data_IF_463325944347
#
_entry.id   IF_463325944347
#
_cell.length_a   1.000
_cell.length_b   1.000
_cell.length_c   1.000
_cell.angle_alpha   90.00
_cell.angle_beta   90.00
_cell.angle_gamma   90.00
#
_symmetry.space_group_name_H-M   'P 1'
#
loop_
_entity.id
_entity.type
_entity.pdbx_description
1 polymer ?
#
# COMPACT_ATOMS: atom_id res chain seq x y z
N UNK A 1 -18.38 0.16 -4.14
CA UNK A 1 -17.90 -0.81 -3.12
C UNK A 1 -16.75 -1.42 -3.31
N UNK A 2 -15.93 -1.47 -2.44
CA UNK A 2 -14.17 -2.04 -2.57
C UNK A 2 -14.64 -3.85 -1.72
N UNK A 3 -13.99 -4.60 -2.83
CA UNK A 3 -13.33 -5.27 -2.03
C UNK A 3 -12.63 -5.85 -1.33
N UNK A 4 -12.38 -6.73 0.08
CA UNK A 4 -11.48 -6.29 0.52
C UNK A 4 -10.57 -7.88 0.87
N UNK A 5 -9.75 -7.99 0.61
CA UNK A 5 -8.96 -9.29 0.18
C UNK A 5 -7.59 -9.37 0.82
N UNK A 6 -7.51 -9.77 1.95
CA UNK A 6 -6.00 -9.43 2.98
C UNK A 6 -5.08 -10.35 2.21
N UNK A 7 -3.86 -9.90 2.16
CA UNK A 7 -3.22 -10.50 1.54
C UNK A 7 -3.08 -11.74 0.36
N UNK A 8 -4.17 -11.00 -0.35
CA UNK A 8 -4.59 -11.72 -1.59
C UNK A 8 -5.41 -13.44 -0.97
N UNK A 9 -5.67 -13.88 -0.17
CA UNK A 9 -5.54 -15.02 1.08
C UNK A 9 -7.02 -15.02 1.24
N UNK A 10 -7.91 -14.07 0.93
CA UNK A 10 -9.83 -14.52 2.05
C UNK A 10 -9.80 -15.63 1.62
N UNK A 11 -9.88 -16.32 0.40
CA UNK A 11 -10.49 -17.59 -0.10
C UNK A 11 -9.35 -19.06 0.86
N UNK A 12 -8.47 -18.78 1.29
CA UNK A 12 -7.24 -19.85 1.78
C UNK A 12 -6.62 -19.38 2.93
N UNK A 13 -6.73 -18.63 3.64
CA UNK A 13 -6.46 -18.42 5.17
C UNK A 13 -7.67 -20.13 5.83
N UNK A 14 -6.47 -20.49 6.22
CA UNK A 14 -6.77 -22.06 7.03
C UNK A 14 -7.67 -21.96 8.53
N UNK A 15 -7.50 -21.04 8.89
CA UNK A 15 -7.53 -20.93 10.18
C UNK A 15 -8.35 -19.03 10.71
N UNK A 16 -8.29 -18.65 11.75
CA UNK A 16 -9.05 -17.53 11.98
C UNK A 16 -8.32 -16.03 11.11
N UNK A 17 -8.67 -15.19 10.48
CA UNK A 17 -7.78 -14.06 10.18
C UNK A 17 -7.14 -13.45 10.64
N UNK A 18 -7.95 -12.75 11.78
CA UNK A 18 -6.88 -12.03 12.79
C UNK A 18 -6.33 -12.80 13.27
N UNK A 19 -5.97 -14.09 13.80
CA UNK A 19 -4.98 -14.63 13.87
C UNK A 19 -3.79 -14.67 13.07
N UNK A 20 -4.33 -15.03 11.97
CA UNK A 20 -3.56 -14.94 10.83
C UNK A 20 -2.54 -13.34 10.35
N UNK A 21 -3.37 -12.42 10.68
CA UNK A 21 -2.54 -11.04 11.05
C UNK A 21 -1.86 -11.01 11.61
N UNK A 22 -1.94 -11.66 13.32
CA UNK A 22 -1.17 -11.71 14.40
C UNK A 22 -0.05 -12.45 13.85
N UNK A 23 0.06 -13.47 13.46
CA UNK A 23 1.43 -14.24 12.74
C UNK A 23 2.13 -13.29 12.00
N UNK A 24 1.48 -12.58 11.17
CA UNK A 24 2.50 -11.63 10.38
C UNK A 24 3.17 -10.79 11.51
N UNK A 25 2.46 -9.93 11.96
CA UNK A 25 2.99 -8.71 13.00
C UNK A 25 4.39 -9.76 14.10
N UNK A 26 4.20 -10.84 14.62
CA UNK A 26 5.16 -11.76 15.50
C UNK A 26 6.22 -12.10 14.64
N UNK A 27 5.49 -12.62 13.50
CA UNK A 27 6.98 -12.85 12.18
C UNK A 27 7.98 -11.63 11.99
N UNK A 28 7.30 -10.64 12.28
CA UNK A 28 8.17 -9.14 11.94
C UNK A 28 8.88 -8.76 13.36
N UNK A 29 8.36 -9.37 14.09
CA UNK A 29 9.24 -8.73 15.67
C UNK A 29 10.26 -10.06 15.83
N UNK A 30 10.46 -10.87 14.94
CA UNK A 30 11.27 -12.23 15.07
C UNK A 30 10.91 -13.16 15.89
N UNK A 31 9.73 -13.04 16.18
CA UNK A 31 9.65 -14.72 17.12
C UNK A 31 9.18 -15.58 16.12
N UNK A 32 10.43 -16.93 16.71
CA UNK A 32 10.74 -18.36 16.41
C UNK A 32 11.26 -18.35 15.21
N UNK A 33 11.75 -17.39 14.37
CA UNK A 33 12.81 -17.09 13.19
C UNK A 33 13.51 -16.83 12.35
N UNK A 34 14.22 -16.14 13.61
CA UNK A 34 15.67 -14.94 13.87
C UNK A 34 15.21 -13.40 12.93
N UNK A 35 13.86 -13.58 13.14
CA UNK A 35 13.54 -12.38 11.71
C UNK A 35 13.87 -10.68 12.70
N UNK A 36 13.81 -11.25 13.65
CA UNK A 36 13.75 -9.75 14.76
C UNK A 36 14.99 -8.54 13.94
N UNK A 37 15.58 -8.58 13.55
CA UNK A 37 16.22 -7.57 12.98
C UNK A 37 15.52 -7.06 11.75
N UNK A 38 15.18 -5.63 11.98
CA UNK A 38 14.58 -4.89 10.41
C UNK A 38 15.38 -4.43 9.53
N UNK A 39 16.40 -4.70 9.29
CA UNK A 39 17.80 -4.64 8.23
C UNK A 39 17.34 -5.56 7.74
N UNK A 40 17.22 -7.37 7.96
CA UNK A 40 16.37 -8.37 6.91
C UNK A 40 14.99 -8.35 6.74
N UNK A 41 14.13 -7.63 7.37
CA UNK A 41 12.66 -7.91 7.00
C UNK A 41 12.76 -7.34 5.49
N UNK A 42 11.79 -7.55 4.37
CA UNK A 42 11.53 -7.49 3.09
C UNK A 42 10.91 -6.12 3.36
N UNK A 43 11.11 -4.93 2.67
CA UNK A 43 10.54 -3.68 2.33
C UNK A 43 8.84 -3.93 1.66
N UNK A 44 7.77 -3.60 2.25
CA UNK A 44 6.60 -3.55 1.73
C UNK A 44 5.97 -2.30 1.03
N UNK A 45 5.36 -2.90 -0.37
CA UNK A 45 5.34 -1.55 -1.31
C UNK A 45 3.73 -2.52 -1.42
N UNK A 46 2.65 -1.31 -1.80
CA UNK A 46 1.19 -1.32 -2.08
C UNK A 46 1.43 -0.62 -3.70
N UNK A 47 1.08 -1.50 -5.10
CA UNK A 47 0.55 -0.96 -6.06
C UNK A 47 -0.34 -1.16 -7.11
N UNK A 48 -0.92 -0.12 -7.46
CA UNK A 48 -2.46 -0.17 -7.93
C UNK A 48 -1.60 0.28 -9.72
N UNK A 49 -1.88 -1.09 -10.81
CA UNK A 49 -1.90 -0.43 -11.74
C UNK A 49 -3.04 -0.04 -12.81
N UNK A 50 -4.26 -0.38 -11.95
CA UNK A 50 -5.11 -0.07 -12.29
C UNK A 50 -6.94 0.87 -12.35
N UNK A 51 -5.62 2.29 -11.68
CA UNK A 51 -5.82 4.04 -11.58
C UNK A 51 -6.37 4.37 -13.08
N UNK A 52 -7.80 4.94 -12.98
CA UNK A 52 -8.37 5.60 -13.81
C UNK A 52 -8.82 7.34 -13.80
N UNK A 53 -8.47 7.70 -14.92
CA UNK A 53 -8.86 8.66 -15.15
C UNK A 53 -10.78 8.97 -14.97
N UNK A 54 -10.81 10.50 -14.78
CA UNK A 54 -12.67 11.16 -14.90
C UNK A 54 -13.16 10.54 -15.71
N UNK A 55 -12.74 10.16 -17.28
CA UNK A 55 -12.50 9.73 -18.42
C UNK A 55 -13.13 8.15 -18.55
N UNK A 56 -12.72 7.82 -17.30
CA UNK A 56 -12.79 6.49 -17.31
C UNK A 56 -11.50 5.65 -18.06
N UNK A 57 -10.08 5.96 -18.31
CA UNK A 57 -9.18 5.48 -19.21
C UNK A 57 -8.07 5.04 -17.96
N UNK A 58 -7.10 4.15 -18.19
CA UNK A 58 -6.10 3.53 -17.63
C UNK A 58 -4.91 4.89 -17.66
N UNK A 59 -4.68 5.07 -16.25
CA UNK A 59 -3.64 6.39 -16.07
C UNK A 59 -2.28 5.63 -16.36
N UNK A 60 -2.17 4.61 -16.08
CA UNK A 60 -0.86 3.65 -16.47
C UNK A 60 -1.33 2.70 -17.46
N UNK A 61 -0.08 2.37 -18.11
CA UNK A 61 -0.59 1.36 -19.77
C UNK A 61 -0.24 0.00 -18.73
N UNK A 62 0.38 -0.24 -17.80
CA UNK A 62 0.48 -1.76 -16.95
C UNK A 62 1.10 -2.52 -17.99
N UNK A 63 0.66 -3.88 -17.95
CA UNK A 63 1.71 -5.07 -18.46
C UNK A 63 3.26 -4.62 -18.46
N UNK A 64 4.15 -4.86 -19.42
CA UNK A 64 5.81 -4.65 -19.61
C UNK A 64 6.18 -3.06 -18.95
N UNK A 65 5.16 -2.50 -18.92
CA UNK A 65 5.46 -1.02 -18.44
C UNK A 65 5.70 -1.29 -17.12
N UNK A 66 4.93 -1.77 -16.15
CA UNK A 66 5.14 -2.49 -14.89
C UNK A 66 6.92 -2.24 -14.33
N UNK A 67 7.87 -2.46 -15.24
CA UNK A 67 9.11 -2.86 -14.93
C UNK A 67 9.56 -1.59 -14.09
N UNK A 68 9.31 -0.61 -14.95
CA UNK A 68 9.35 1.02 -14.23
C UNK A 68 9.43 0.87 -13.19
N UNK A 69 8.28 0.78 -12.85
CA UNK A 69 7.62 0.77 -11.32
C UNK A 69 8.40 0.11 -9.94
N UNK A 70 8.87 -1.04 -10.65
CA UNK A 70 9.83 -2.31 -10.10
C UNK A 70 10.88 -1.74 -9.78
N UNK A 71 12.03 -1.07 -10.80
CA UNK A 71 13.04 -0.78 -11.23
C UNK A 71 12.96 0.39 -10.24
N UNK A 72 11.94 1.35 -9.97
CA UNK A 72 11.99 2.55 -8.60
C UNK A 72 11.89 1.66 -7.54
N UNK A 73 11.37 0.37 -6.96
CA UNK A 73 11.27 -0.20 -5.96
C UNK A 73 12.32 -1.05 -5.42
N UNK A 74 13.18 -1.18 -6.52
CA UNK A 74 14.79 -1.74 -6.74
C UNK A 74 15.81 -0.24 -6.20
N UNK A 75 15.49 0.78 -6.60
CA UNK A 75 16.04 1.92 -6.58
C UNK A 75 15.59 2.51 -4.94
N UNK A 76 14.39 2.06 -4.36
CA UNK A 76 14.32 2.47 -3.15
C UNK A 76 14.97 1.38 -1.94
N UNK A 77 15.02 0.28 -2.19
CA UNK A 77 15.76 -0.79 -1.61
C UNK A 77 17.11 -0.23 -1.72
N UNK A 78 17.95 0.25 -2.85
CA UNK A 78 19.04 0.29 -2.40
C UNK A 78 19.39 1.88 -2.45
N UNK A 79 18.62 3.05 -1.70
CA UNK A 79 18.71 4.30 -1.37
C UNK A 79 18.60 4.99 -2.37
N UNK A 80 18.41 4.94 -3.56
CA UNK A 80 18.62 5.58 -4.87
C UNK A 80 17.25 6.24 -5.13
N UNK A 81 16.13 5.96 -5.15
CA UNK A 81 14.48 5.95 -5.69
C UNK A 81 14.13 6.83 -4.32
N UNK A 82 13.86 8.03 -5.50
CA UNK A 82 12.96 9.64 -4.83
C UNK A 82 11.75 9.06 -4.38
N UNK A 83 11.15 9.42 -3.40
CA UNK A 83 10.02 9.53 -3.31
C UNK A 83 9.41 10.63 -2.08
N UNK A 84 8.15 11.18 -2.27
CA UNK A 84 7.15 12.18 -1.43
C UNK A 84 6.97 11.61 -0.46
N UNK A 85 6.90 11.60 0.83
CA UNK A 85 6.06 11.82 1.86
C UNK A 85 4.58 11.73 2.27
N UNK A 86 3.71 10.65 1.72
CA UNK A 86 2.58 11.78 1.95
C UNK A 86 1.91 10.71 2.88
N UNK A 87 0.27 11.16 3.71
CA UNK A 87 -0.24 10.45 4.60
C UNK A 87 -0.43 8.69 4.48
N UNK A 88 -0.40 8.27 3.32
CA UNK A 88 -0.46 6.33 3.02
C UNK A 88 1.32 5.66 3.06
N UNK A 89 2.28 6.83 3.85
CA UNK A 89 3.78 6.43 3.30
C UNK A 89 4.35 7.49 2.01
N UNK A 90 5.77 6.81 1.69
CA UNK A 90 6.32 7.03 0.90
C UNK A 90 5.84 6.73 -0.81
N UNK A 91 5.34 7.45 -1.90
CA UNK A 91 5.32 7.32 -3.11
C UNK A 91 6.50 8.16 -4.09
N UNK A 92 6.26 7.47 -5.42
CA UNK A 92 6.96 8.02 -6.50
C UNK A 92 6.52 9.71 -6.99
N UNK A 93 7.44 10.38 -6.93
CA UNK A 93 7.07 11.77 -7.56
C UNK A 93 7.10 10.93 -9.43
N UNK A 94 6.54 11.47 -10.12
CA UNK A 94 6.43 11.15 -11.65
C UNK A 94 8.10 11.04 -12.83
N UNK A 95 8.62 12.07 -11.88
CA UNK A 95 10.51 12.11 -12.13
C UNK A 95 11.42 11.56 -11.86
N UNK A 96 11.00 10.48 -10.50
CA UNK A 96 11.65 9.43 -10.03
C UNK A 96 11.32 8.46 -10.63
N UNK A 97 10.43 7.95 -11.63
CA UNK A 97 10.36 6.95 -12.63
C UNK A 97 11.24 7.13 -13.96
N UNK A 98 11.86 6.06 -14.62
CA UNK A 98 12.31 5.83 -15.81
C UNK A 98 11.12 5.95 -16.67
N UNK A 99 10.72 7.36 -17.38
CA UNK A 99 9.68 7.08 -18.56
C UNK A 99 10.26 7.26 -19.63
N UNK A 100 11.61 6.84 -19.85
CA UNK A 100 11.83 7.08 -21.07
C UNK A 100 11.54 6.36 -22.02
N UNK A 101 11.20 6.71 -23.32
CA UNK A 101 10.48 6.22 -24.13
C UNK A 101 8.98 5.49 -24.43
N UNK A 102 8.88 5.84 -22.88
CA UNK A 102 6.84 5.76 -22.77
C UNK A 102 5.90 7.00 -23.25
N UNK A 103 5.05 6.92 -24.21
CA UNK A 103 4.49 7.24 -24.56
C UNK A 103 2.75 7.88 -24.07
N UNK A 104 2.95 7.90 -22.34
CA UNK A 104 1.78 7.77 -21.94
C UNK A 104 2.11 9.32 -21.16
N UNK A 105 0.92 10.16 -21.41
CA UNK A 105 1.01 11.89 -21.09
C UNK A 105 1.09 11.95 -19.48
N UNK A 106 2.91 12.59 -19.43
CA UNK A 106 2.88 12.93 -17.59
C UNK A 106 1.60 13.42 -16.78
N UNK A 107 0.73 13.80 -17.31
CA UNK A 107 -0.40 14.33 -16.56
C UNK A 107 -0.91 12.93 -16.08
N UNK A 108 -0.94 12.11 -16.89
CA UNK A 108 -1.67 10.64 -16.58
C UNK A 108 -0.66 10.11 -15.67
N UNK A 109 0.25 9.87 -16.01
CA UNK A 109 1.75 9.51 -14.45
C UNK A 109 1.09 10.37 -13.13
N UNK A 110 1.22 11.62 -13.65
CA UNK A 110 0.68 12.17 -12.14
C UNK A 110 -0.22 11.92 -11.55
N UNK A 111 -1.26 12.09 -12.22
CA UNK A 111 -1.90 11.91 -11.54
C UNK A 111 -2.64 10.14 -10.93
N UNK A 112 -1.83 9.38 -11.52
CA UNK A 112 -1.83 7.46 -11.28
C UNK A 112 -0.88 8.04 -9.80
N UNK A 113 -0.31 8.50 -9.41
CA UNK A 113 0.26 8.86 -8.08
C UNK A 113 -0.17 9.62 -7.50
N UNK A 114 -1.04 10.74 -7.26
CA UNK A 114 -1.67 11.53 -6.15
C UNK A 114 -2.27 10.70 -5.36
N UNK A 115 -2.26 10.79 -4.34
CA UNK A 115 -2.42 10.74 -2.77
C UNK A 115 -3.56 11.98 -2.53
N UNK A 116 -5.17 11.48 -2.79
CA UNK A 116 -5.73 12.49 -2.68
C UNK A 116 -6.45 12.35 -1.19
N UNK A 117 -6.35 13.19 -0.47
CA UNK A 117 -6.75 13.20 0.87
C UNK A 117 -8.16 13.08 1.19
N UNK A 118 -9.11 13.71 0.63
CA UNK A 118 -10.53 13.65 0.98
C UNK A 118 -10.50 12.23 0.27
N UNK A 119 -10.31 11.49 -1.00
CA UNK A 119 -10.57 10.34 -1.18
C UNK A 119 -10.32 9.02 -0.04
N UNK A 120 -9.26 9.24 0.55
CA UNK A 120 -8.59 8.82 1.68
C UNK A 120 -9.26 8.87 3.08
N UNK A 121 -9.75 10.03 3.09
CA UNK A 121 -10.91 10.32 4.51
C UNK A 121 -12.17 9.25 4.31
N UNK A 122 -12.55 9.28 2.98
CA UNK A 122 -14.02 8.25 2.60
C UNK A 122 -13.73 6.83 2.99
N UNK A 123 -12.04 6.80 2.61
CA UNK A 123 -12.01 5.32 2.98
C UNK A 123 -11.56 4.73 4.25
N UNK A 124 -11.62 5.45 5.30
CA UNK A 124 -11.01 4.83 7.21
C UNK A 124 -12.56 4.64 7.33
N UNK A 125 -13.83 4.68 7.31
CA UNK A 125 -14.95 4.66 7.56
C UNK A 125 -15.29 3.01 7.21
N UNK A 126 -15.08 2.60 5.92
CA UNK A 126 -15.10 1.17 5.06
C UNK A 126 -13.67 0.48 5.73
N UNK A 127 -12.32 0.89 5.57
CA UNK A 127 -11.84 0.00 6.69
C UNK A 127 -11.84 -0.26 8.16
N UNK A 128 -12.63 0.67 9.01
CA UNK A 128 -12.86 0.54 10.69
C UNK A 128 -14.01 -0.64 10.44
N UNK A 129 -15.15 -0.60 9.38
CA UNK A 129 -16.57 -1.47 8.97
C UNK A 129 -15.79 -2.54 8.44
N UNK A 130 -14.88 -3.08 7.68
CA UNK A 130 -14.38 -4.11 8.10
C UNK A 130 -13.12 -4.61 9.06
N UNK A 131 -12.46 -3.91 9.88
CA UNK A 131 -11.85 -4.68 10.98
C UNK A 131 -12.42 -4.81 12.03
N UNK A 132 -13.91 -4.80 11.73
CA UNK A 132 -15.24 -4.74 13.21
C UNK A 132 -15.89 -6.42 12.30
N UNK A 133 -15.66 -6.53 11.62
CA UNK A 133 -15.58 -8.34 11.54
C UNK A 133 -14.87 -9.22 11.76
N UNK A 134 -13.68 -9.14 11.93
CA UNK A 134 -12.76 -9.84 12.98
C UNK A 134 -12.91 -9.64 14.40
N UNK A 135 -13.99 -9.23 15.31
CA UNK A 135 -14.00 -8.94 16.51
C UNK A 135 -12.80 -9.16 17.44
N UNK A 136 -12.88 -9.54 18.35
CA UNK A 136 -11.70 -9.85 19.31
C UNK A 136 -10.26 -10.41 19.01
N UNK A 137 -10.79 -10.59 17.66
CA UNK A 137 -9.15 -11.27 17.56
C UNK A 137 -8.42 -10.52 16.45
N UNK A 138 -9.10 -9.34 16.12
CA UNK A 138 -8.16 -8.48 15.28
C UNK A 138 -7.02 -7.76 16.04
N UNK A 139 -5.66 -7.62 16.25
CA UNK A 139 -4.70 -7.54 16.59
C UNK A 139 -4.74 -5.88 16.85
N UNK A 140 -5.35 -5.55 18.10
CA UNK A 140 -5.11 -3.82 18.34
C UNK A 140 -3.77 -2.81 17.39
N UNK A 141 -2.49 -3.17 17.05
CA UNK A 141 -1.57 -2.72 16.12
C UNK A 141 -2.24 -1.90 14.56
N UNK A 142 -3.33 -2.91 14.43
CA UNK A 142 -3.60 -2.75 13.16
C UNK A 142 -4.55 -1.51 13.18
N UNK A 143 -5.41 -1.37 14.44
CA UNK A 143 -6.15 -0.17 14.96
C UNK A 143 -5.44 0.97 14.82
N UNK A 144 -4.07 0.91 15.53
CA UNK A 144 -2.67 1.76 15.99
C UNK A 144 -2.67 1.99 15.05
N UNK A 145 -2.29 1.75 13.90
CA UNK A 145 -2.23 2.25 12.23
C UNK A 145 -3.18 2.71 11.34
N UNK A 146 -4.35 2.45 11.92
CA UNK A 146 -5.65 3.46 11.25
C UNK A 146 -5.71 4.24 12.00
N UNK A 147 -5.78 4.56 13.22
CA UNK A 147 -5.58 5.82 14.01
C UNK A 147 -4.64 6.67 13.56
N UNK A 148 -3.05 5.99 13.41
CA UNK A 148 -1.95 6.73 12.99
C UNK A 148 -2.23 7.06 11.55
N UNK A 149 -2.68 6.68 10.28
CA UNK A 149 -3.70 6.95 9.15
C UNK A 149 -4.54 8.19 9.42
N UNK A 150 -5.45 7.98 9.92
CA UNK A 150 -6.47 9.20 10.51
C UNK A 150 -5.69 10.59 10.88
N UNK A 151 -4.69 10.45 11.88
CA UNK A 151 -3.42 11.71 12.07
C UNK A 151 -2.91 12.28 11.11
N UNK A 152 -2.60 11.30 10.03
CA UNK A 152 -2.01 11.55 9.78
C UNK A 152 -2.78 12.57 8.22
N UNK A 153 -4.07 12.05 8.66
CA UNK A 153 -5.32 12.86 7.26
C UNK A 153 -5.54 13.77 7.89
N UNK A 154 -5.48 14.29 9.09
CA UNK A 154 -5.90 15.37 9.74
C UNK A 154 -6.91 15.22 10.38
N UNK A 155 -8.32 13.79 10.68
CA UNK A 155 -9.34 13.66 11.19
C UNK A 155 -9.05 13.65 12.61
N UNK A 156 -8.60 14.28 13.37
CA UNK A 156 -8.08 14.29 14.57
C UNK A 156 -9.84 14.73 15.41
#
# INVERSE_FOLDING_TARGET
VVRRDPMAMLPFIGYHAGDYFRHWIEMGKGAGTGAGDPAKLPRIFYVNWFRRGDDGRFLWPGFGENSRVLKWVVERLEGTGSAVETPIGFVPTADALDLTGLDTPAADIEASLRVDVDEWRAEIPQVAEWFNKFGEKLPGVLWAELDALRARLGLD
#
